data_IF_970311791216
#
_entry.id   IF_970311791216
#
_cell.length_a   1.000
_cell.length_b   1.000
_cell.length_c   1.000
_cell.angle_alpha   90.00
_cell.angle_beta   90.00
_cell.angle_gamma   90.00
#
_symmetry.space_group_name_H-M   'P 1'
#
loop_
_entity.id
_entity.type
_entity.pdbx_description
1 polymer ?
#
# COMPACT_ATOMS: atom_id res chain seq x y z
N UNK A 1 -3.63 22.51 12.99
CA UNK A 1 -3.20 22.51 11.77
C UNK A 1 -3.53 20.98 10.89
N UNK A 2 -4.56 20.78 9.87
CA UNK A 2 -4.74 19.83 8.87
C UNK A 2 -3.64 19.06 8.75
N UNK A 3 -3.19 17.68 9.45
CA UNK A 3 -1.80 16.93 9.25
C UNK A 3 -2.10 17.26 7.81
N UNK A 4 -1.17 17.47 6.80
CA UNK A 4 -0.44 16.90 5.66
C UNK A 4 -0.07 15.21 5.49
N UNK A 5 -0.85 14.43 4.66
CA UNK A 5 -0.75 13.03 4.98
C UNK A 5 0.30 12.68 5.24
N UNK A 6 0.54 11.76 5.76
CA UNK A 6 1.97 10.93 5.82
C UNK A 6 2.74 9.62 4.73
N UNK A 7 3.37 9.63 4.36
CA UNK A 7 3.97 8.73 3.44
C UNK A 7 4.03 7.44 4.48
N UNK A 8 3.88 5.96 4.36
CA UNK A 8 3.93 4.72 5.15
C UNK A 8 3.73 3.41 3.68
N UNK A 9 4.90 2.60 4.34
CA UNK A 9 5.28 1.69 3.03
C UNK A 9 4.48 0.37 3.73
N UNK A 10 4.10 -0.41 1.95
CA UNK A 10 3.56 -1.73 2.28
C UNK A 10 4.62 -2.15 1.96
N UNK A 11 4.97 -3.62 2.68
CA UNK A 11 5.68 -4.90 1.94
C UNK A 11 4.93 -5.89 2.00
N UNK A 12 5.06 -6.89 0.97
CA UNK A 12 4.34 -8.26 0.76
C UNK A 12 5.59 -8.96 0.02
N UNK A 13 4.84 -10.65 0.26
CA UNK A 13 6.26 -11.30 -0.49
C UNK A 13 5.04 -11.63 -2.02
N UNK A 14 3.69 -11.43 -1.52
CA UNK A 14 2.59 -11.34 -2.85
C UNK A 14 1.59 -10.17 -2.78
N UNK A 15 0.84 -9.61 -3.35
CA UNK A 15 -0.41 -8.51 -3.60
C UNK A 15 -0.88 -9.30 -4.95
N UNK A 16 -1.80 -9.35 -4.25
CA UNK A 16 -3.05 -9.15 -5.58
C UNK A 16 -4.00 -8.13 -5.42
N UNK A 17 -4.58 -7.82 -6.84
CA UNK A 17 -5.41 -6.80 -7.18
C UNK A 17 -6.65 -7.59 -8.16
N UNK A 18 -7.66 -7.34 -7.54
CA UNK A 18 -8.80 -7.41 -8.29
C UNK A 18 -9.26 -5.94 -8.59
N UNK A 19 -9.95 -6.43 -10.64
CA UNK A 19 -10.29 -5.08 -10.57
C UNK A 19 -9.21 -3.78 -10.79
N UNK A 20 -8.11 -4.11 -11.07
CA UNK A 20 -7.32 -2.73 -10.42
C UNK A 20 -7.36 -1.77 -12.18
N UNK A 21 -7.56 -0.75 -11.75
CA UNK A 21 -7.93 0.33 -12.24
C UNK A 21 -6.87 1.53 -12.11
N UNK A 22 -5.69 1.99 -13.28
CA UNK A 22 -4.92 3.10 -12.85
C UNK A 22 -5.45 4.58 -13.38
N UNK A 23 -6.34 5.41 -12.49
CA UNK A 23 -7.18 6.68 -12.95
C UNK A 23 -6.29 7.50 -13.42
N UNK A 24 -4.79 7.57 -12.52
CA UNK A 24 -4.19 8.78 -13.61
C UNK A 24 -3.09 9.44 -13.15
N UNK A 25 -2.38 10.19 -12.56
CA UNK A 25 -1.37 10.52 -11.93
C UNK A 25 -2.58 12.13 -11.10
N UNK A 26 -2.37 12.15 -9.89
CA UNK A 26 -3.11 12.71 -8.97
C UNK A 26 -2.35 14.36 -8.09
N UNK A 27 -2.66 15.35 -7.76
CA UNK A 27 -2.09 15.92 -6.43
C UNK A 27 -2.74 15.46 -4.91
N UNK A 28 -1.37 14.84 -4.78
CA UNK A 28 -1.63 14.76 -3.01
C UNK A 28 -0.72 15.44 -1.85
N UNK A 29 -1.25 15.80 -0.97
CA UNK A 29 -0.24 16.56 0.03
C UNK A 29 0.16 15.17 1.07
N UNK A 30 1.51 15.87 0.72
CA UNK A 30 2.58 14.86 2.15
C UNK A 30 3.39 15.94 2.73
N UNK A 31 3.00 15.92 3.84
CA UNK A 31 3.95 16.68 4.72
C UNK A 31 3.94 18.17 4.67
N UNK A 32 2.65 18.67 4.21
CA UNK A 32 2.41 19.77 4.15
C UNK A 32 2.92 20.62 2.16
N UNK A 33 3.56 19.08 1.53
CA UNK A 33 4.05 19.71 -0.37
C UNK A 33 2.63 19.14 -0.78
N UNK A 34 2.60 19.82 -1.79
CA UNK A 34 1.99 18.83 -2.91
C UNK A 34 2.73 18.20 -4.12
N UNK A 35 2.18 17.34 -3.87
CA UNK A 35 3.08 15.86 -4.83
C UNK A 35 2.30 15.48 -5.91
N UNK A 36 2.73 15.00 -6.74
CA UNK A 36 2.24 14.07 -7.93
C UNK A 36 2.40 12.30 -6.84
N UNK A 37 1.31 12.26 -7.77
CA UNK A 37 0.86 10.22 -6.80
C UNK A 37 -0.02 9.89 -8.14
N UNK A 38 0.54 8.24 -7.93
CA UNK A 38 -0.63 7.17 -8.81
C UNK A 38 -1.83 7.37 -8.00
N UNK A 39 -2.87 7.59 -8.97
CA UNK A 39 -4.34 6.84 -8.22
C UNK A 39 -4.61 6.06 -9.05
N UNK A 40 -4.57 4.58 -8.16
CA UNK A 40 -5.38 3.46 -8.40
C UNK A 40 -6.78 3.22 -7.80
N UNK A 41 -7.76 2.62 -7.95
CA UNK A 41 -8.80 1.73 -8.13
C UNK A 41 -9.08 0.35 -7.75
N UNK A 42 -9.82 -0.14 -7.02
CA UNK A 42 -9.60 -1.77 -7.44
C UNK A 42 -10.52 -2.28 -6.18
N UNK A 43 -11.02 -3.38 -6.65
CA UNK A 43 -12.16 -4.12 -5.98
C UNK A 43 -12.19 -4.74 -4.60
N UNK A 44 -10.72 -5.43 -4.61
CA UNK A 44 -10.22 -5.93 -3.67
C UNK A 44 -8.64 -6.42 -3.64
N UNK A 45 -8.16 -6.23 -2.95
CA UNK A 45 -6.71 -6.47 -2.49
C UNK A 45 -6.16 -7.73 -1.28
N UNK A 46 -5.34 -8.75 -1.40
CA UNK A 46 -5.05 -9.43 -0.72
C UNK A 46 -3.57 -9.68 -0.76
N UNK A 47 -3.12 -9.29 0.48
CA UNK A 47 -1.49 -9.07 1.08
C UNK A 47 -1.10 -9.90 1.71
N UNK A 48 -0.20 -10.82 1.49
CA UNK A 48 0.71 -12.24 1.68
C UNK A 48 1.87 -11.27 2.02
N UNK A 49 2.00 -11.42 3.29
CA UNK A 49 2.67 -11.94 4.76
C UNK A 49 3.20 -10.09 4.32
N UNK A 50 2.25 -9.16 5.13
CA UNK A 50 1.87 -8.09 4.79
C UNK A 50 2.70 -7.32 6.14
N UNK A 51 3.75 -6.33 5.98
CA UNK A 51 4.30 -5.51 6.77
C UNK A 51 4.17 -4.08 6.61
N UNK A 52 3.67 -3.33 6.91
CA UNK A 52 3.28 -2.02 6.97
C UNK A 52 4.38 -1.26 7.89
N UNK A 53 4.76 0.15 7.62
CA UNK A 53 5.53 0.69 8.37
C UNK A 53 5.27 2.42 7.62
N UNK A 54 5.30 3.37 8.74
CA UNK A 54 5.11 4.55 8.74
C UNK A 54 5.83 5.49 9.57
N UNK A 55 6.27 6.45 9.64
CA UNK A 55 7.09 7.43 10.45
C UNK A 55 5.96 8.28 11.36
N UNK A 56 6.09 7.98 12.53
CA UNK A 56 5.23 8.68 13.63
C UNK A 56 6.19 9.79 13.97
N UNK A 57 7.37 9.70 14.12
CA UNK A 57 8.15 10.95 14.45
C UNK A 57 10.16 10.79 14.21
N UNK A 58 10.49 12.21 13.64
CA UNK A 58 11.59 11.82 13.32
C UNK A 58 12.64 10.70 13.57
N UNK A 59 12.86 9.50 12.96
CA UNK A 59 13.68 8.26 13.41
C UNK A 59 13.31 7.46 14.04
N UNK A 60 11.45 7.20 14.61
CA UNK A 60 11.02 6.62 14.86
C UNK A 60 9.82 5.63 13.54
N UNK A 61 9.63 4.80 13.53
CA UNK A 61 8.58 4.31 12.87
C UNK A 61 7.95 3.14 13.51
N UNK A 62 6.52 3.64 13.16
CA UNK A 62 5.17 2.07 14.20
C UNK A 62 5.49 1.23 12.97
N UNK A 63 5.30 0.04 12.75
CA UNK A 63 5.58 -1.53 12.39
C UNK A 63 4.33 -2.07 12.67
N UNK A 64 3.65 -2.50 11.65
CA UNK A 64 2.46 -3.42 11.72
C UNK A 64 2.71 -4.89 10.99
N UNK A 65 2.64 -5.83 11.37
CA UNK A 65 3.24 -7.24 10.81
C UNK A 65 2.04 -7.72 11.04
N UNK A 66 1.92 -8.68 10.01
CA UNK A 66 0.97 -9.78 9.89
C UNK A 66 1.58 -11.20 10.47
N UNK A 67 1.01 -11.91 11.02
CA UNK A 67 1.97 -13.28 11.32
C UNK A 67 2.48 -13.99 10.00
N UNK A 68 3.36 -14.19 10.06
CA UNK A 68 3.97 -15.20 8.58
C UNK A 68 3.16 -15.97 8.19
N UNK A 69 3.42 -16.27 7.35
CA UNK A 69 2.62 -16.92 5.72
C UNK A 69 0.88 -16.89 5.48
N UNK A 70 0.76 -15.68 6.34
CA UNK A 70 -0.75 -15.51 5.79
C UNK A 70 -0.85 -14.01 5.43
N UNK A 71 -2.37 -13.65 4.97
CA UNK A 71 -2.77 -13.30 3.80
C UNK A 71 -3.91 -11.95 4.72
N UNK A 72 -3.66 -11.48 4.47
CA UNK A 72 -4.31 -9.99 4.97
C UNK A 72 -5.11 -9.19 3.80
N UNK A 73 -6.59 -8.64 3.71
CA UNK A 73 -7.17 -8.68 3.13
C UNK A 73 -7.75 -7.32 3.32
N UNK A 74 -8.07 -6.69 2.35
CA UNK A 74 -8.88 -5.29 2.10
C UNK A 74 -10.12 -5.20 1.34
N UNK A 75 -10.96 -5.79 1.97
CA UNK A 75 -12.28 -5.90 1.11
C UNK A 75 -13.20 -4.75 0.81
N UNK A 76 -14.05 -4.31 -0.13
CA UNK A 76 -15.50 -3.41 -0.09
C UNK A 76 -16.04 -4.19 1.10
N UNK A 77 -16.41 -3.52 2.57
CA UNK A 77 -17.59 -3.98 3.65
C UNK A 77 -19.03 -3.55 3.45
N UNK A 78 -19.53 -4.08 2.72
CA UNK A 78 -21.76 -3.56 3.03
C UNK A 78 -21.85 -3.25 4.14
N UNK A 79 -21.58 -2.00 4.23
CA UNK A 79 -22.24 -1.30 5.72
C UNK A 79 -24.07 -1.49 5.54
N UNK A 80 -24.67 -1.43 6.79
CA UNK A 80 -25.97 -1.10 6.52
C UNK A 80 -26.30 0.08 5.76
N UNK A 81 -27.09 0.40 5.09
CA UNK A 81 -27.41 1.80 4.62
C UNK A 81 -26.62 2.70 3.62
N UNK A 82 -25.72 2.00 3.23
CA UNK A 82 -24.30 1.76 2.26
C UNK A 82 -24.39 2.19 0.67
N UNK A 83 -24.20 3.61 0.19
CA UNK A 83 -24.78 3.27 -0.90
C UNK A 83 -24.25 2.08 -1.73
N UNK A 84 -25.10 1.42 -3.08
CA UNK A 84 -24.88 0.45 -3.80
C UNK A 84 -24.96 0.97 -4.84
N UNK A 85 -23.32 0.35 -5.88
CA UNK A 85 -22.67 -0.07 -5.38
C UNK A 85 -22.12 0.30 -4.27
N UNK A 86 -20.64 -0.81 -3.23
CA UNK A 86 -19.93 -0.32 -2.57
C UNK A 86 -18.81 0.95 -3.37
N UNK A 87 -18.16 1.87 -2.73
CA UNK A 87 -17.43 2.63 -3.18
C UNK A 87 -16.35 1.51 -3.58
N UNK A 88 -15.27 1.80 -4.71
CA UNK A 88 -13.67 1.02 -4.42
C UNK A 88 -13.25 1.51 -3.28
N UNK A 89 -12.01 1.07 -3.59
CA UNK A 89 -10.91 0.72 -2.65
C UNK A 89 -9.62 1.57 -3.71
N UNK A 90 -9.39 3.03 -2.97
CA UNK A 90 -8.75 4.07 -3.52
C UNK A 90 -7.50 4.00 -2.71
N UNK A 91 -6.15 4.10 -3.63
CA UNK A 91 -4.75 4.04 -3.03
C UNK A 91 -4.27 5.06 -4.12
N UNK A 92 -3.38 5.96 -3.01
CA UNK A 92 -2.50 6.92 -3.19
C UNK A 92 -1.14 6.79 -3.25
N UNK A 93 -0.59 6.50 -4.54
CA UNK A 93 0.50 5.91 -4.24
C UNK A 93 1.38 6.72 -4.97
N UNK A 94 2.88 6.74 -3.77
CA UNK A 94 4.02 7.33 -4.68
C UNK A 94 5.29 6.53 -5.32
N UNK A 95 5.05 5.36 -5.20
CA UNK A 95 5.61 4.72 -5.63
C UNK A 95 5.14 2.85 -5.52
N UNK A 96 4.67 1.93 -6.40
CA UNK A 96 4.58 0.88 -6.59
C UNK A 96 6.46 0.26 -7.50
N UNK A 97 6.79 -0.76 -6.27
CA UNK A 97 8.19 -1.56 -7.17
C UNK A 97 7.80 -3.05 -6.84
N UNK A 98 8.70 -3.62 -7.24
CA UNK A 98 8.51 -5.04 -7.60
C UNK A 98 8.69 -6.14 -8.53
N UNK A 99 7.33 -7.00 -8.33
CA UNK A 99 7.71 -8.20 -10.04
C UNK A 99 6.34 -7.87 -10.40
N UNK A 100 5.68 -7.60 -11.33
CA UNK A 100 4.55 -8.07 -11.92
C UNK A 100 4.36 -9.04 -12.57
N UNK A 101 3.54 -10.03 -12.05
CA UNK A 101 3.13 -11.59 -12.28
C UNK A 101 2.26 -11.65 -13.64
N UNK A 102 3.03 -11.61 -15.03
CA UNK A 102 1.82 -12.13 -15.84
C UNK A 102 1.76 -13.49 -16.13
N UNK A 103 0.68 -14.24 -15.62
CA UNK A 103 0.53 -15.95 -16.31
C UNK A 103 1.88 -16.66 -16.03
N UNK A 104 2.98 -15.75 -14.50
CA UNK A 104 3.81 -17.54 -14.21
C UNK A 104 5.48 -16.10 -14.75
N UNK A 105 5.08 -14.63 -15.73
CA UNK A 105 6.47 -14.58 -16.30
C UNK A 105 6.42 -13.13 -15.25
N UNK A 106 7.64 -13.20 -15.03
CA UNK A 106 7.73 -12.00 -13.38
C UNK A 106 8.28 -10.92 -14.25
N UNK A 107 7.92 -9.48 -14.35
CA UNK A 107 8.96 -8.19 -14.87
C UNK A 107 8.81 -7.12 -13.47
N UNK A 108 10.25 -6.66 -13.65
CA UNK A 108 10.42 -5.96 -12.89
C UNK A 108 9.40 -4.97 -12.85
N UNK A 109 8.98 -4.03 -12.26
CA UNK A 109 8.11 -2.49 -12.33
C UNK A 109 8.61 -1.44 -10.90
N UNK A 110 9.15 -0.59 -11.69
CA UNK A 110 9.11 0.79 -10.48
C UNK A 110 8.39 1.91 -10.88
N UNK A 111 6.59 1.55 -10.88
CA UNK A 111 5.78 2.60 -11.27
C UNK A 111 6.23 3.91 -10.32
N UNK A 112 6.09 5.16 -11.23
CA UNK A 112 6.11 6.19 -9.98
C UNK A 112 5.41 7.65 -11.25
N UNK A 113 4.97 8.60 -10.59
CA UNK A 113 3.88 9.70 -11.47
C UNK A 113 4.95 10.04 -12.69
N UNK A 114 6.32 10.10 -12.89
CA UNK A 114 7.02 9.91 -13.87
C UNK A 114 7.53 9.03 -14.70
N UNK A 115 7.43 7.59 -14.09
CA UNK A 115 6.89 6.39 -14.89
C UNK A 115 5.83 5.54 -14.51
N UNK A 116 4.53 6.02 -15.09
CA UNK A 116 3.28 5.38 -14.56
C UNK A 116 3.07 4.08 -15.22
N UNK A 117 2.25 2.96 -14.91
CA UNK A 117 2.30 1.84 -15.46
C UNK A 117 1.65 1.66 -17.14
N UNK A 118 1.86 1.31 -17.80
CA UNK A 118 1.32 1.53 -19.57
C UNK A 118 -0.48 0.81 -19.86
N UNK A 119 -0.98 0.21 -18.50
CA UNK A 119 -2.04 -0.26 -18.96
C UNK A 119 -3.03 -0.70 -17.82
N UNK A 120 -4.17 -0.95 -17.70
CA UNK A 120 -5.46 -1.34 -16.89
C UNK A 120 -5.68 -2.53 -17.34
N UNK A 121 -5.41 -3.71 -16.42
CA UNK A 121 -5.35 -4.85 -15.91
C UNK A 121 -6.89 -5.82 -15.50
N UNK A 122 -7.31 -6.42 -15.20
CA UNK A 122 -8.34 -6.67 -14.52
C UNK A 122 -7.98 -7.55 -13.77
N UNK A 123 -6.98 -8.57 -13.40
CA UNK A 123 -6.27 -8.90 -12.12
C UNK A 123 -4.91 -8.64 -12.40
N UNK A 124 -4.30 -7.99 -11.22
CA UNK A 124 -3.00 -8.33 -11.18
C UNK A 124 -2.26 -8.57 -10.31
N UNK A 125 -1.54 -9.09 -10.35
CA UNK A 125 -0.49 -10.04 -8.96
C UNK A 125 1.15 -9.65 -9.17
N UNK A 126 1.38 -8.72 -8.00
CA UNK A 126 2.69 -8.83 -7.46
C UNK A 126 3.60 -9.56 -6.64
N UNK A 127 4.96 -10.02 -7.11
CA UNK A 127 5.86 -10.29 -5.23
C UNK A 127 6.96 -9.69 -5.25
N UNK A 128 7.34 -9.57 -4.49
CA UNK A 128 8.31 -8.91 -3.77
C UNK A 128 7.88 -7.65 -3.89
N UNK A 129 7.04 -7.06 -3.33
CA UNK A 129 6.49 -5.93 -3.25
C UNK A 129 7.02 -4.96 -2.27
N UNK A 130 7.18 -3.54 -2.78
CA UNK A 130 7.18 -1.99 -1.77
C UNK A 130 6.38 -1.45 -2.28
N UNK A 131 5.47 -0.98 -1.87
CA UNK A 131 4.28 0.35 -2.10
C UNK A 131 5.11 1.06 -1.28
N UNK A 132 5.01 2.44 -1.68
CA UNK A 132 4.27 4.04 -0.66
C UNK A 132 3.56 4.95 -1.11
N UNK A 133 2.70 4.51 -0.32
CA UNK A 133 1.58 5.13 -0.39
C UNK A 133 1.59 6.75 0.64
N UNK A 134 0.43 7.53 0.44
CA UNK A 134 0.43 8.49 0.58
C UNK A 134 -1.41 8.21 1.85
N UNK A 135 -2.34 7.52 0.91
CA UNK A 135 -3.51 7.29 1.73
C UNK A 135 -4.15 6.33 0.76
N UNK A 136 -5.20 5.38 1.46
CA UNK A 136 -5.90 4.24 1.28
C UNK A 136 -7.19 4.60 1.55
N UNK A 137 -8.20 4.84 0.59
CA UNK A 137 -9.59 4.99 1.30
C UNK A 137 -10.72 3.92 0.61
N UNK A 138 -11.18 3.74 1.62
CA UNK A 138 -12.29 2.42 1.06
C UNK A 138 -12.14 1.32 1.76
N UNK A 139 -12.90 0.20 1.84
CA UNK A 139 -12.60 -1.36 2.01
C UNK A 139 -11.98 -1.25 3.59
N UNK A 140 -12.13 -2.31 4.07
CA UNK A 140 -11.61 -2.55 5.85
C UNK A 140 -10.66 -3.49 5.31
N UNK A 141 -9.38 -3.12 6.30
CA UNK A 141 -8.40 -3.97 6.47
C UNK A 141 -8.35 -5.27 7.40
N UNK A 142 -8.32 -6.03 7.35
CA UNK A 142 -8.32 -7.37 7.89
C UNK A 142 -6.52 -8.40 8.40
N UNK A 143 -6.10 -8.03 9.42
CA UNK A 143 -4.79 -8.56 9.45
C UNK A 143 -4.74 -9.63 10.23
N UNK A 144 -4.38 -11.08 9.74
CA UNK A 144 -4.38 -12.01 10.62
C UNK A 144 -2.75 -11.74 11.58
N UNK A 145 -3.54 -12.24 12.97
CA UNK A 145 -2.25 -12.23 13.86
C UNK A 145 -1.47 -11.10 14.01
N UNK A 146 -2.10 -9.69 13.91
CA UNK A 146 -1.44 -8.44 13.66
C UNK A 146 -0.77 -7.87 14.75
N UNK A 147 0.75 -7.89 14.71
CA UNK A 147 1.33 -7.26 15.39
C UNK A 147 1.59 -5.95 15.51
N UNK A 148 1.89 -5.20 16.48
CA UNK A 148 2.54 -3.83 16.15
C UNK A 148 3.48 -3.53 16.79
N UNK A 149 4.50 -2.89 16.62
CA UNK A 149 5.89 -2.91 16.44
C UNK A 149 6.81 -1.46 16.69
N UNK A 150 7.16 -0.72 17.84
CA UNK A 150 8.03 0.59 17.41
C UNK A 150 9.36 0.47 17.23
N UNK A 151 9.75 0.87 16.74
CA UNK A 151 11.52 0.72 15.54
C UNK A 151 11.80 2.10 16.00
N UNK A 152 13.07 2.59 16.57
CA UNK A 152 13.63 3.20 16.29
C UNK A 152 14.76 3.41 15.91
N UNK A 153 15.49 4.46 15.18
CA UNK A 153 16.76 3.99 14.70
C UNK A 153 17.84 4.25 15.84
N UNK A 154 18.81 2.76 16.23
CA UNK A 154 19.41 3.15 17.10
C UNK A 154 20.78 3.09 16.40
N UNK A 155 21.14 3.52 17.04
CA UNK A 155 23.06 3.90 16.77
C UNK A 155 23.62 2.94 17.35
N UNK A 156 24.22 1.94 16.77
CA UNK A 156 24.76 0.90 17.23
C UNK A 156 25.46 0.88 18.69
N UNK A 157 25.25 0.21 19.90
CA UNK A 157 25.42 0.56 20.93
C UNK A 157 26.78 -0.06 20.94
N UNK A 158 27.89 0.55 20.59
CA UNK A 158 29.08 -0.15 20.94
C UNK A 158 29.54 -0.52 22.43
N UNK A 159 28.88 -2.15 22.14
CA UNK A 159 29.23 -2.95 23.51
C UNK A 159 30.98 -2.74 23.94
N UNK A 160 31.32 -1.87 25.37
CA UNK A 160 32.92 -2.04 26.01
C UNK A 160 32.61 -2.74 26.64
#
# INVERSE_FOLDING_TARGET
MAGGGREWTLKASRLELGGLNFVGVVDALLNGQVIKVLKFTTTDMKIKDLVQSAEVSPGVRLVTAARAGSTSTVNLKKADGAPQPPPLIELFTVQLKGNLDILGIKIPVDYTAAHPPPLNVPFVTFTDVTVRNTDLKGGTLTIPGARISVVTDQAPTERR
#
